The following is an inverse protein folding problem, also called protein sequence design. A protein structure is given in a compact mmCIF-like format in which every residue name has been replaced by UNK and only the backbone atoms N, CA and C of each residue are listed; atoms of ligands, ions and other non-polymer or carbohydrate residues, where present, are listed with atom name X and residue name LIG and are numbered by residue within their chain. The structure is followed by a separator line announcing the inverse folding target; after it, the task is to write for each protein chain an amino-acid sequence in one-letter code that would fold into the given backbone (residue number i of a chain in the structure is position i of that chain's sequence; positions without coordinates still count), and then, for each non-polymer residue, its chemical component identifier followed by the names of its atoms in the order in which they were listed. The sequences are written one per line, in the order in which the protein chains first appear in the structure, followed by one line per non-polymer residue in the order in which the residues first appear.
data_IF_572753846757
#
_entry.id   IF_572753846757
#
_cell.length_a   1.000
_cell.length_b   1.000
_cell.length_c   1.000
_cell.angle_alpha   90.00
_cell.angle_beta   90.00
_cell.angle_gamma   90.00
#
_symmetry.space_group_name_H-M   'P 1'
#
loop_
_entity.id
_entity.type
_entity.pdbx_description
1 polymer ?
#
# COMPACT_ATOMS: atom_id res chain seq x y z
N UNK A 1 -23.23 -24.81 15.72
CA UNK A 1 -23.24 -23.98 14.79
C UNK A 1 -22.21 -23.42 15.79
N UNK A 2 -21.84 -23.04 17.00
CA UNK A 2 -21.45 -21.80 17.37
C UNK A 2 -19.82 -22.33 17.72
N UNK A 3 -19.70 -23.75 17.74
CA UNK A 3 -17.91 -23.79 17.61
C UNK A 3 -17.33 -23.51 16.72
N UNK A 4 -17.24 -23.60 15.46
CA UNK A 4 -16.78 -23.19 14.31
C UNK A 4 -16.49 -21.61 14.48
N UNK A 5 -17.64 -20.24 14.77
CA UNK A 5 -17.39 -19.20 14.86
C UNK A 5 -16.63 -19.08 15.85
N UNK A 6 -16.14 -19.42 16.96
CA UNK A 6 -15.28 -19.33 18.18
C UNK A 6 -13.82 -19.44 17.45
N UNK A 7 -13.45 -20.65 17.20
CA UNK A 7 -12.27 -20.88 16.05
C UNK A 7 -12.16 -20.11 15.36
N UNK A 8 -12.70 -19.58 14.44
CA UNK A 8 -12.25 -18.47 13.23
C UNK A 8 -12.03 -17.12 14.13
N UNK A 9 -12.73 -16.65 14.94
CA UNK A 9 -12.78 -15.36 15.85
C UNK A 9 -10.99 -15.20 16.79
N UNK A 10 -10.91 -16.52 17.17
CA UNK A 10 -9.83 -17.01 17.96
C UNK A 10 -8.58 -16.66 16.86
N UNK A 11 -8.95 -17.97 15.73
CA UNK A 11 -7.50 -17.27 14.47
C UNK A 11 -7.59 -15.81 14.35
N UNK A 12 -8.66 -15.40 13.92
CA UNK A 12 -8.54 -14.01 13.72
C UNK A 12 -7.84 -13.02 14.38
N UNK A 13 -8.18 -13.29 15.64
CA UNK A 13 -7.20 -12.04 16.95
C UNK A 13 -6.10 -12.62 17.12
N UNK A 14 -5.50 -14.02 16.85
CA UNK A 14 -4.34 -14.13 17.04
C UNK A 14 -3.50 -14.30 15.96
N UNK A 15 -4.09 -14.33 14.82
CA UNK A 15 -3.58 -13.58 13.30
C UNK A 15 -2.85 -11.79 13.22
N UNK A 16 -4.14 -11.21 13.97
CA UNK A 16 -4.04 -9.70 14.38
C UNK A 16 -3.30 -9.25 15.08
N UNK A 17 -3.06 -10.27 16.47
CA UNK A 17 -1.93 -10.05 17.12
C UNK A 17 -0.55 -10.29 16.97
N UNK A 18 -0.58 -11.08 15.83
CA UNK A 18 0.78 -11.25 15.28
C UNK A 18 0.96 -10.29 14.71
N UNK A 19 0.23 -9.91 13.52
CA UNK A 19 0.63 -8.78 12.19
C UNK A 19 1.22 -7.91 13.27
N UNK A 20 0.23 -7.17 14.29
CA UNK A 20 0.68 -6.30 15.14
C UNK A 20 2.16 -6.90 15.71
N UNK A 21 2.30 -7.65 16.19
CA UNK A 21 3.65 -7.61 17.31
C UNK A 21 4.81 -7.49 16.43
N UNK A 22 4.72 -8.27 14.80
CA UNK A 22 5.60 -8.37 14.28
C UNK A 22 5.86 -7.21 13.17
N UNK A 23 4.52 -6.35 13.34
CA UNK A 23 4.99 -4.69 12.79
C UNK A 23 5.92 -4.00 14.11
N UNK A 24 5.28 -4.04 15.28
CA UNK A 24 5.63 -3.56 16.52
C UNK A 24 7.21 -3.88 16.60
N UNK A 25 7.75 -5.43 16.33
CA UNK A 25 9.20 -5.93 16.78
C UNK A 25 9.69 -5.38 15.49
N UNK A 26 9.28 -5.60 14.22
CA UNK A 26 10.39 -4.77 13.04
C UNK A 26 10.30 -3.16 13.10
N UNK A 27 9.69 -2.30 13.66
CA UNK A 27 9.44 -0.92 13.67
C UNK A 27 9.98 0.09 15.16
N UNK A 28 10.02 -0.80 15.95
CA UNK A 28 9.88 -0.31 17.65
C UNK A 28 11.42 -0.85 17.87
N UNK A 29 11.54 -1.84 17.91
CA UNK A 29 13.18 -2.66 18.68
C UNK A 29 14.09 -2.08 17.86
N UNK A 30 14.35 -0.86 17.10
CA UNK A 30 16.00 -0.28 16.80
C UNK A 30 16.12 0.85 18.25
N UNK A 31 17.56 0.05 19.03
CA UNK A 31 17.40 0.79 20.21
C UNK A 31 18.03 2.87 19.84
N UNK A 32 17.42 3.61 20.53
CA UNK A 32 17.77 5.05 20.26
C UNK A 32 19.17 5.08 20.36
N UNK A 33 19.70 5.50 19.78
CA UNK A 33 21.38 5.77 19.97
C UNK A 33 21.44 6.69 19.99
N UNK A 34 21.37 6.87 22.02
CA UNK A 34 21.61 8.41 23.06
C UNK A 34 22.99 9.25 22.06
N UNK A 35 22.90 10.23 21.90
CA UNK A 35 23.11 11.08 21.11
C UNK A 35 24.15 11.46 22.35
N UNK A 36 25.20 11.46 21.91
CA UNK A 36 26.73 11.80 22.88
C UNK A 36 26.12 13.59 23.26
N UNK A 37 26.52 13.92 24.60
CA UNK A 37 26.43 15.46 25.58
C UNK A 37 27.19 16.02 24.01
N UNK A 38 26.29 16.96 22.79
CA UNK A 38 27.37 17.44 22.14
C UNK A 38 28.19 18.68 22.22
N UNK A 39 29.22 18.44 21.78
CA UNK A 39 30.27 19.79 21.74
C UNK A 39 29.82 20.95 21.79
N UNK A 40 28.64 21.20 21.55
CA UNK A 40 27.93 22.68 21.47
C UNK A 40 27.55 22.94 22.55
N UNK A 41 26.49 22.35 23.49
CA UNK A 41 26.05 22.63 25.06
C UNK A 41 27.15 23.32 25.65
N UNK A 42 28.50 22.83 25.55
CA UNK A 42 29.88 23.75 26.44
C UNK A 42 30.33 24.73 25.78
N UNK A 43 30.05 25.41 24.56
CA UNK A 43 30.72 26.07 23.40
C UNK A 43 29.81 27.48 24.09
N UNK A 44 28.59 27.33 24.27
CA UNK A 44 27.12 28.41 24.22
C UNK A 44 27.17 28.01 25.57
N UNK A 45 27.55 27.17 26.75
CA UNK A 45 27.31 27.65 28.24
C UNK A 45 28.87 28.62 28.35
N UNK A 46 30.03 28.56 27.23
CA UNK A 46 30.78 29.25 27.38
C UNK A 46 31.52 30.48 26.87
N UNK A 47 30.05 30.75 26.20
CA UNK A 47 30.04 32.08 25.59
C UNK A 47 29.53 33.08 26.86
N UNK A 48 29.72 34.15 27.25
CA UNK A 48 29.00 34.87 28.30
C UNK A 48 28.10 35.85 27.38
N UNK A 49 26.17 36.01 27.95
CA UNK A 49 25.27 36.83 27.44
C UNK A 49 25.85 38.40 27.68
N UNK A 50 26.18 38.65 26.84
CA UNK A 50 26.28 40.38 26.55
C UNK A 50 25.07 40.94 26.87
N UNK A 51 23.75 40.63 26.77
CA UNK A 51 22.92 41.40 27.17
C UNK A 51 21.98 40.64 28.04
N UNK A 52 20.89 41.15 28.81
CA UNK A 52 19.49 40.23 29.42
C UNK A 52 18.91 39.78 28.79
N UNK A 53 18.11 40.19 27.50
CA UNK A 53 17.82 39.36 26.44
C UNK A 53 18.49 38.14 25.64
N UNK A 54 19.67 38.08 25.74
CA UNK A 54 20.46 36.81 25.47
C UNK A 54 20.68 36.07 26.37
N UNK A 55 20.29 36.03 28.15
CA UNK A 55 19.93 35.55 28.91
C UNK A 55 18.93 34.50 29.38
N UNK A 56 17.78 35.33 29.06
CA UNK A 56 16.39 34.88 28.56
C UNK A 56 16.50 34.07 27.24
N UNK A 57 16.87 34.19 26.51
CA UNK A 57 16.89 33.59 25.17
C UNK A 57 17.44 32.00 25.66
N UNK A 58 19.06 32.48 26.22
CA UNK A 58 19.38 30.87 26.76
C UNK A 58 18.88 29.95 27.49
N UNK A 59 18.11 30.44 29.04
CA UNK A 59 17.35 29.80 29.49
C UNK A 59 16.29 29.04 28.65
N UNK A 60 15.22 29.77 28.17
CA UNK A 60 14.28 28.65 27.46
C UNK A 60 14.97 27.94 26.49
N UNK A 61 16.58 27.75 26.40
CA UNK A 61 17.26 26.92 24.71
C UNK A 61 17.15 25.49 25.67
N UNK A 62 17.88 25.94 27.12
CA UNK A 62 18.11 24.94 28.20
C UNK A 62 16.67 24.05 28.46
N UNK A 63 15.50 24.95 28.74
CA UNK A 63 14.55 24.57 28.54
C UNK A 63 13.99 23.00 27.73
N UNK A 64 14.06 24.09 26.43
CA UNK A 64 14.04 22.96 25.48
C UNK A 64 14.69 21.57 24.94
N UNK A 65 16.15 22.55 25.16
CA UNK A 65 16.89 21.02 25.39
C UNK A 65 16.31 19.68 26.33
N UNK A 66 15.76 20.09 27.63
CA UNK A 66 15.52 18.77 28.43
C UNK A 66 14.47 17.84 28.13
N UNK A 67 13.68 18.59 26.71
CA UNK A 67 12.53 18.01 26.48
C UNK A 67 12.63 17.46 24.65
N UNK A 68 13.34 18.10 24.16
CA UNK A 68 14.15 17.60 22.82
C UNK A 68 15.56 17.65 22.42
N UNK A 69 16.45 16.44 22.86
CA UNK A 69 17.96 17.14 22.69
C UNK A 69 17.61 17.31 21.16
N UNK A 70 17.45 16.51 20.01
CA UNK A 70 17.88 16.84 18.58
C UNK A 70 17.41 17.90 18.45
N UNK A 71 16.31 18.86 18.64
CA UNK A 71 15.83 19.98 18.47
C UNK A 71 16.62 21.31 19.34
N UNK A 72 17.02 20.67 19.94
CA UNK A 72 18.21 21.88 21.05
C UNK A 72 19.78 21.70 20.47
N UNK A 73 20.16 20.66 20.06
CA UNK A 73 21.51 20.55 19.63
C UNK A 73 21.62 21.12 17.99
N UNK A 74 20.44 21.34 17.23
CA UNK A 74 20.44 22.08 16.07
C UNK A 74 20.26 23.61 16.94
N UNK A 75 19.32 24.13 17.28
CA UNK A 75 19.68 25.21 17.80
C UNK A 75 20.74 25.92 18.53
N UNK A 76 21.75 24.83 19.22
CA UNK A 76 22.80 25.24 19.79
C UNK A 76 23.60 25.18 18.36
N UNK A 77 23.44 24.36 17.67
CA UNK A 77 24.45 24.71 16.34
C UNK A 77 24.10 25.90 15.14
N UNK A 78 23.36 26.67 15.77
CA UNK A 78 22.79 27.67 14.55
C UNK A 78 23.11 28.95 15.33
N UNK A 79 22.79 29.00 16.72
CA UNK A 79 23.33 30.26 18.25
C UNK A 79 24.95 30.28 17.88
N UNK A 80 25.47 29.13 17.82
CA UNK A 80 26.85 29.44 18.09
C UNK A 80 27.80 29.47 16.64
N UNK A 81 26.75 30.08 15.64
CA UNK A 81 27.45 30.51 14.41
C UNK A 81 28.30 31.57 14.35
N UNK A 82 29.09 32.22 13.95
CA UNK A 82 29.88 33.79 14.26
C UNK A 82 29.44 34.75 13.59
N UNK A 83 28.80 33.94 13.04
CA UNK A 83 27.75 34.99 11.89
C UNK A 83 26.74 35.49 12.41
N UNK A 84 25.75 34.65 13.19
CA UNK A 84 24.20 34.44 13.74
C UNK A 84 24.82 35.81 14.80
N UNK A 85 25.94 35.49 15.44
CA UNK A 85 25.68 36.35 16.63
C UNK A 85 26.65 37.78 16.68
N UNK A 86 26.94 37.99 15.50
CA UNK A 86 27.66 39.06 14.90
C UNK A 86 26.28 40.02 14.38
N UNK A 87 25.51 39.89 14.28
CA UNK A 87 23.99 40.36 13.87
C UNK A 87 23.02 41.19 14.48
N UNK A 88 22.35 42.20 14.38
CA UNK A 88 21.77 43.23 15.33
C UNK A 88 19.89 41.62 15.43
N UNK A 89 19.62 41.64 16.87
CA UNK A 89 18.78 40.90 17.41
C UNK A 89 17.83 40.46 16.35
N UNK A 90 17.20 41.78 15.84
CA UNK A 90 15.79 41.25 14.65
C UNK A 90 16.70 40.39 13.78
N UNK A 91 17.79 40.48 12.91
CA UNK A 91 18.46 39.71 11.83
C UNK A 91 18.65 38.34 12.59
N UNK A 92 19.44 38.66 13.96
CA UNK A 92 19.79 37.02 14.68
C UNK A 92 18.84 36.44 14.54
N UNK A 93 17.18 36.54 15.37
CA UNK A 93 16.27 35.93 15.09
C UNK A 93 15.77 35.21 13.66
N UNK A 94 15.97 36.46 12.63
CA UNK A 94 15.87 36.00 11.27
C UNK A 94 16.65 34.67 10.71
N UNK A 95 18.26 34.96 11.17
CA UNK A 95 18.47 33.73 10.38
C UNK A 95 19.08 32.41 11.11
N UNK A 96 18.36 32.77 12.74
CA UNK A 96 18.39 31.19 13.45
C UNK A 96 16.74 30.42 12.85
N UNK A 97 16.10 31.52 12.75
CA UNK A 97 14.56 30.71 12.31
C UNK A 97 14.87 30.34 10.72
N UNK A 98 15.63 30.92 9.79
CA UNK A 98 15.75 30.01 8.35
C UNK A 98 16.69 29.22 9.14
N UNK A 99 17.84 29.05 9.34
CA UNK A 99 18.50 27.73 10.01
C UNK A 99 17.55 26.50 10.39
N UNK A 100 16.78 26.67 11.63
CA UNK A 100 15.97 25.74 11.94
C UNK A 100 15.02 25.12 11.05
N UNK A 101 14.56 25.50 10.08
CA UNK A 101 13.64 25.65 9.13
C UNK A 101 14.11 24.51 8.06
N UNK A 102 15.59 25.34 7.49
CA UNK A 102 16.72 23.95 6.80
C UNK A 102 16.70 22.98 7.60
N UNK A 103 16.96 22.88 8.56
CA UNK A 103 17.48 21.75 9.45
C UNK A 103 16.08 20.84 9.47
N UNK A 104 15.14 21.02 9.89
CA UNK A 104 13.75 20.26 10.10
C UNK A 104 13.23 20.11 8.58
N UNK A 105 13.80 20.57 7.52
CA UNK A 105 13.97 20.45 6.26
C UNK A 105 14.48 19.10 5.98
N UNK A 106 15.79 19.02 5.90
CA UNK A 106 16.94 18.49 6.16
C UNK A 106 16.61 16.81 7.07
N UNK A 107 15.95 16.94 8.32
CA UNK A 107 15.71 16.04 9.10
C UNK A 107 14.34 14.97 8.69
N UNK A 108 13.40 15.95 8.26
CA UNK A 108 12.09 15.36 7.70
C UNK A 108 12.42 14.52 5.69
N UNK A 109 13.35 15.09 5.16
CA UNK A 109 14.08 14.14 3.69
C UNK A 109 14.46 13.14 4.59
N UNK A 110 15.36 13.34 5.07
CA UNK A 110 15.95 11.83 5.90
C UNK A 110 15.19 10.79 6.18
N UNK A 111 13.76 10.79 7.48
CA UNK A 111 13.18 10.48 7.93
C UNK A 111 12.00 9.69 7.17
N UNK A 112 11.71 10.56 6.02
CA UNK A 112 10.58 10.50 4.94
C UNK A 112 11.06 9.38 3.65
N UNK A 113 12.40 9.51 3.25
CA UNK A 113 13.30 8.44 2.90
C UNK A 113 13.29 6.84 3.43
N UNK A 114 13.79 6.87 4.65
CA UNK A 114 13.32 5.99 5.17
C UNK A 114 12.09 5.45 5.69
N UNK A 115 10.88 5.92 5.52
CA UNK A 115 9.72 5.56 5.86
C UNK A 115 9.29 5.10 4.73
N UNK A 116 9.23 5.55 3.68
CA UNK A 116 9.12 5.29 2.34
C UNK A 116 9.98 4.34 1.56
N UNK A 117 10.56 4.03 1.87
CA UNK A 117 11.18 2.23 1.75
C UNK A 117 11.12 1.47 2.64
N UNK A 118 10.73 1.73 4.00
CA UNK A 118 9.96 0.62 4.87
C UNK A 118 8.76 0.21 3.69
N UNK A 119 7.82 1.29 4.17
CA UNK A 119 6.61 1.52 3.52
C UNK A 119 5.92 0.61 2.55
N UNK A 120 7.09 1.12 1.66
CA UNK A 120 6.49 0.02 -0.15
C UNK A 120 6.99 -1.39 0.38
N UNK A 121 8.11 -1.46 0.49
CA UNK A 121 8.44 -2.85 0.96
C UNK A 121 7.05 -3.77 1.69
N UNK A 122 6.66 -3.53 2.67
CA UNK A 122 5.26 -3.71 3.39
C UNK A 122 4.26 -3.50 2.95
N UNK A 123 3.98 -2.79 1.78
CA UNK A 123 2.90 -2.68 0.71
C UNK A 123 2.84 -4.16 -0.37
N UNK A 124 4.04 -4.11 -0.14
CA UNK A 124 4.67 -5.08 -1.53
C UNK A 124 4.51 -6.53 -0.78
N UNK A 125 4.73 -7.06 -0.12
CA UNK A 125 4.67 -7.76 0.93
C UNK A 125 3.29 -8.45 0.97
N UNK A 126 2.45 -7.44 1.37
CA UNK A 126 1.02 -7.16 2.17
C UNK A 126 0.27 -7.87 1.18
N UNK A 127 0.65 -6.95 -0.24
CA UNK A 127 0.30 -7.03 -1.74
C UNK A 127 0.15 -8.50 -1.87
N UNK A 128 1.13 -8.73 -2.26
CA UNK A 128 1.90 -9.87 -2.44
C UNK A 128 0.57 -11.61 -1.88
N UNK A 129 1.17 -11.44 -0.26
CA UNK A 129 0.37 -12.07 0.35
C UNK A 129 -1.25 -11.90 0.44
N UNK A 130 -1.92 -11.22 0.26
CA UNK A 130 -3.16 -10.97 -0.37
C UNK A 130 -3.64 -11.75 -1.67
N UNK A 131 -2.47 -11.55 -3.06
CA UNK A 131 -3.04 -12.24 -3.82
C UNK A 131 -2.72 -13.61 -3.96
N UNK A 132 -1.76 -13.79 -3.04
CA UNK A 132 -1.61 -15.35 -2.69
C UNK A 132 -2.79 -15.96 -2.10
N UNK A 133 -3.21 -15.70 -1.06
CA UNK A 133 -3.92 -16.18 -0.12
C UNK A 133 -6.03 -15.83 -0.82
N UNK A 134 -6.00 -15.03 -1.61
CA UNK A 134 -7.25 -14.65 -2.51
C UNK A 134 -6.74 -15.08 -4.30
N UNK A 135 -6.03 -16.26 -4.25
CA UNK A 135 -5.42 -16.67 -5.29
C UNK A 135 -5.43 -15.44 -7.07
N UNK A 136 -5.47 -14.61 -6.59
CA UNK A 136 -5.68 -13.39 -7.97
C UNK A 136 -4.08 -13.51 -8.20
N UNK A 137 -4.82 -14.22 -9.77
CA UNK A 137 -3.56 -14.19 -10.42
C UNK A 137 -4.27 -13.46 -11.83
N UNK A 138 -3.16 -12.09 -12.18
CA UNK A 138 -3.60 -11.47 -13.00
C UNK A 138 -3.42 -12.45 -14.56
N UNK A 139 -2.18 -12.94 -15.18
CA UNK A 139 -1.77 -13.99 -15.96
C UNK A 139 -3.20 -14.70 -16.28
N UNK A 140 -3.57 -15.75 -15.30
CA UNK A 140 -4.22 -16.28 -15.09
C UNK A 140 -6.06 -15.97 -15.84
N UNK A 141 -6.24 -14.56 -15.24
CA UNK A 141 -7.82 -14.02 -15.45
C UNK A 141 -7.17 -13.19 -17.11
N UNK A 142 -6.34 -12.80 -17.09
CA UNK A 142 -5.94 -12.44 -18.85
C UNK A 142 -6.21 -13.13 -19.62
N UNK A 143 -5.21 -14.08 -19.36
CA UNK A 143 -5.52 -15.65 -20.58
C UNK A 143 -6.73 -16.23 -20.47
N UNK A 144 -7.48 -16.20 -19.71
CA UNK A 144 -9.08 -16.89 -19.44
C UNK A 144 -10.01 -15.80 -20.02
N UNK A 145 -9.95 -14.62 -19.76
CA UNK A 145 -10.62 -13.41 -20.80
C UNK A 145 -10.39 -13.38 -22.13
N UNK A 146 -8.85 -13.81 -22.55
CA UNK A 146 -8.57 -13.70 -24.00
C UNK A 146 -9.59 -14.57 -24.47
N UNK A 147 -9.40 -16.36 -23.87
CA UNK A 147 -9.92 -17.13 -24.63
C UNK A 147 -10.95 -17.49 -24.22
N UNK A 148 -11.90 -17.07 -23.53
CA UNK A 148 -13.17 -17.42 -23.35
C UNK A 148 -14.01 -15.96 -23.85
N UNK A 149 -14.99 -15.96 -25.10
CA UNK A 149 -15.58 -14.67 -25.86
C UNK A 149 -16.37 -14.40 -25.14
N UNK A 150 -17.29 -15.65 -24.67
CA UNK A 150 -18.74 -15.65 -23.64
C UNK A 150 -18.28 -14.78 -22.34
N UNK A 151 -17.52 -14.73 -21.54
CA UNK A 151 -17.05 -14.62 -20.36
C UNK A 151 -17.14 -13.29 -20.41
N UNK A 152 -16.46 -12.55 -21.38
CA UNK A 152 -16.19 -11.35 -21.98
C UNK A 152 -18.30 -10.42 -22.06
N UNK A 153 -18.84 -11.15 -22.82
CA UNK A 153 -20.39 -10.76 -22.93
C UNK A 153 -20.88 -10.92 -21.77
N UNK A 154 -21.34 -12.17 -21.09
CA UNK A 154 -21.79 -11.79 -19.30
C UNK A 154 -21.29 -10.76 -18.51
N UNK A 155 -19.60 -10.07 -18.49
CA UNK A 155 -19.59 -9.27 -17.75
C UNK A 155 -19.69 -8.22 -18.29
N UNK A 156 -19.43 -7.84 -19.77
CA UNK A 156 -19.92 -6.40 -20.31
C UNK A 156 -21.61 -6.67 -20.04
N UNK A 157 -22.67 -7.72 -20.48
CA UNK A 157 -24.10 -7.55 -20.01
C UNK A 157 -23.80 -6.90 -18.18
N UNK A 158 -23.19 -7.56 -17.68
CA UNK A 158 -23.88 -6.77 -16.01
C UNK A 158 -23.17 -5.79 -15.68
N UNK A 159 -22.05 -5.36 -16.43
CA UNK A 159 -21.47 -3.84 -16.10
C UNK A 159 -22.91 -2.49 -16.94
N UNK A 160 -23.34 -3.29 -17.84
CA UNK A 160 -24.34 -1.85 -18.33
C UNK A 160 -25.39 -2.10 -17.66
N UNK A 161 -25.83 -2.78 -16.54
CA UNK A 161 -27.35 -3.37 -15.37
C UNK A 161 -26.85 -2.86 -13.95
N UNK A 162 -25.45 -2.62 -13.85
CA UNK A 162 -24.79 -1.69 -12.60
C UNK A 162 -26.21 -0.21 -11.89
N UNK A 163 -26.89 -0.35 -11.23
CA UNK A 163 -27.71 0.80 -11.47
C UNK A 163 -26.71 1.62 -10.44
N UNK A 164 -26.69 3.05 -10.48
CA UNK A 164 -25.60 4.15 -9.79
C UNK A 164 -26.23 4.16 -8.25
N UNK A 165 -25.56 3.63 -7.45
CA UNK A 165 -25.48 4.31 -6.30
C UNK A 165 -26.53 3.17 -5.11
N UNK A 166 -26.18 2.62 -4.44
CA UNK A 166 -26.64 2.17 -3.26
C UNK A 166 -27.41 1.09 -2.73
N UNK A 167 -26.89 0.11 -3.45
CA UNK A 167 -27.14 -1.58 -2.75
C UNK A 167 -26.89 -1.45 -1.09
N UNK A 168 -27.98 -1.55 -0.37
CA UNK A 168 -27.88 -2.09 0.81
C UNK A 168 -28.44 -3.21 0.70
N UNK A 169 -27.49 -4.69 -0.18
CA UNK A 169 -27.78 -5.64 -0.66
C UNK A 169 -27.30 -6.74 0.94
N UNK A 170 -28.07 -7.84 1.36
CA UNK A 170 -27.33 -8.90 2.15
C UNK A 170 -25.76 -9.44 1.58
N UNK A 171 -24.97 -9.65 2.46
CA UNK A 171 -23.15 -10.42 1.86
C UNK A 171 -23.92 -11.50 1.12
N UNK A 172 -25.10 -12.72 1.54
CA UNK A 172 -25.19 -14.07 0.53
C UNK A 172 -26.19 -13.48 -0.95
N UNK A 173 -26.86 -12.01 -0.87
CA UNK A 173 -27.01 -11.35 -2.41
C UNK A 173 -25.92 -11.21 -3.10
N UNK A 174 -24.43 -10.73 -2.46
CA UNK A 174 -23.80 -9.80 -3.36
C UNK A 174 -22.23 -11.57 -3.62
N UNK A 175 -22.70 -12.38 -3.19
CA UNK A 175 -22.04 -13.36 -3.06
C UNK A 175 -22.52 -14.93 -3.84
N UNK A 176 -23.53 -14.20 -4.36
CA UNK A 176 -24.76 -14.92 -5.48
C UNK A 176 -24.26 -14.52 -6.78
N UNK A 177 -24.67 -13.15 -6.90
CA UNK A 177 -23.94 -12.26 -7.84
C UNK A 177 -22.26 -12.28 -8.12
N UNK A 178 -21.45 -12.49 -7.36
CA UNK A 178 -20.22 -12.62 -7.85
C UNK A 178 -20.00 -13.78 -8.38
N UNK A 179 -20.82 -14.58 -7.60
CA UNK A 179 -20.56 -16.10 -8.50
C UNK A 179 -21.17 -16.26 -9.50
N UNK A 180 -22.06 -15.61 -10.37
CA UNK A 180 -22.82 -15.58 -11.26
C UNK A 180 -21.68 -14.80 -12.66
N UNK A 181 -21.63 -13.84 -11.89
CA UNK A 181 -20.29 -13.22 -12.79
C UNK A 181 -18.98 -14.25 -13.32
N UNK A 182 -19.00 -15.24 -12.66
CA UNK A 182 -17.78 -16.61 -13.38
C UNK A 182 -16.22 -15.55 -13.22
N UNK A 183 -15.92 -15.03 -12.56
CA UNK A 183 -14.46 -14.36 -12.51
C UNK A 183 -13.98 -15.48 -11.77
N UNK A 184 -12.46 -15.34 -12.75
CA UNK A 184 -11.80 -16.86 -12.21
C UNK A 184 -10.48 -15.79 -11.36
N UNK A 185 -11.54 -15.62 -9.54
CA UNK A 185 -10.58 -14.99 -8.81
C UNK A 185 -10.87 -16.02 -7.35
N UNK A 186 -10.14 -15.92 -6.39
CA UNK A 186 -10.17 -17.17 -5.65
C UNK A 186 -9.84 -18.76 -5.69
N UNK A 187 -9.89 -19.30 -4.72
CA UNK A 187 -9.68 -21.14 -4.81
C UNK A 187 -10.86 -21.69 -5.50
N UNK A 188 -11.02 -22.15 -6.86
CA UNK A 188 -12.18 -22.52 -7.71
C UNK A 188 -12.04 -24.31 -7.16
N UNK A 189 -13.03 -24.46 -7.12
CA UNK A 189 -13.13 -26.12 -6.25
C UNK A 189 -13.92 -27.14 -7.29
N UNK A 190 -13.76 -28.19 -7.60
CA UNK A 190 -14.52 -29.25 -8.46
C UNK A 190 -14.78 -30.47 -7.57
N UNK A 191 -16.06 -31.22 -7.34
CA UNK A 191 -15.84 -32.71 -7.04
C UNK A 191 -15.24 -33.44 -7.77
N UNK A 192 -14.41 -34.56 -7.16
CA UNK A 192 -13.43 -35.27 -7.47
C UNK A 192 -14.49 -36.41 -8.35
N UNK A 193 -13.99 -36.30 -9.95
CA UNK A 193 -14.23 -37.77 -10.24
C UNK A 193 -14.11 -39.06 -10.03
N UNK A 194 -14.80 -40.21 -10.31
CA UNK A 194 -14.45 -41.69 -10.32
C UNK A 194 -12.72 -41.94 -10.68
N UNK A 195 -11.80 -42.64 -9.49
CA UNK A 195 -10.52 -42.57 -9.66
C UNK A 195 -9.96 -41.10 -9.24
N UNK A 196 -10.45 -40.42 -9.17
CA UNK A 196 -9.38 -39.11 -8.44
C UNK A 196 -9.98 -39.31 -6.75
N UNK A 197 -8.72 -39.39 -6.18
CA UNK A 197 -7.85 -39.06 -4.77
C UNK A 197 -7.83 -37.45 -4.08
N UNK A 198 -8.40 -36.91 -3.15
CA UNK A 198 -8.01 -36.09 -2.25
C UNK A 198 -6.69 -36.46 -1.34
N UNK A 199 -6.16 -35.25 -1.71
CA UNK A 199 -5.07 -35.16 -0.77
C UNK A 199 -4.15 -33.60 -0.47
N UNK A 200 -3.59 -33.68 0.57
CA UNK A 200 -2.69 -32.52 0.22
C UNK A 200 -1.42 -31.87 -0.16
N UNK A 201 -1.11 -33.08 -1.04
CA UNK A 201 -0.05 -33.41 -1.72
C UNK A 201 -0.38 -33.66 -3.37
N UNK A 202 -0.30 -32.69 -4.28
CA UNK A 202 -0.34 -32.70 -5.81
C UNK A 202 0.71 -34.28 -6.35
N UNK A 203 0.36 -35.31 -6.86
CA UNK A 203 0.72 -36.52 -7.69
C UNK A 203 -0.39 -37.55 -8.02
N UNK A 204 -0.75 -37.63 -9.20
CA UNK A 204 -1.73 -38.72 -9.57
C UNK A 204 -2.14 -40.21 -8.51
N UNK A 205 -2.75 -40.54 -8.04
CA UNK A 205 -4.09 -40.24 -8.45
C UNK A 205 -4.56 -39.44 -6.83
N UNK A 206 -3.52 -38.53 -6.51
CA UNK A 206 -3.59 -37.39 -5.17
C UNK A 206 -4.19 -36.14 -5.73
N UNK A 207 -5.07 -35.41 -5.56
CA UNK A 207 -4.99 -33.97 -5.96
C UNK A 207 -4.88 -32.98 -4.38
N UNK A 208 -4.62 -32.02 -4.76
CA UNK A 208 -4.38 -31.34 -3.95
C UNK A 208 -6.02 -30.47 -3.46
N UNK A 209 -6.58 -30.57 -2.18
CA UNK A 209 -8.01 -30.36 -2.04
C UNK A 209 -8.57 -29.70 -0.73
N UNK A 210 -9.50 -28.94 -0.83
CA UNK A 210 -9.84 -28.72 0.40
C UNK A 210 -10.77 -29.08 0.98
N UNK A 211 -10.89 -29.82 2.22
CA UNK A 211 -12.19 -30.74 3.00
C UNK A 211 -13.13 -29.45 3.40
N UNK A 212 -14.47 -29.60 3.07
CA UNK A 212 -15.26 -28.97 3.40
C UNK A 212 -16.89 -30.12 4.80
N UNK A 213 -18.55 -29.19 4.58
CA UNK A 213 -18.93 -30.07 5.35
C UNK A 213 -19.63 -30.83 4.32
N UNK A 214 -19.33 -30.91 2.86
CA UNK A 214 -19.68 -31.48 1.69
C UNK A 214 -19.08 -32.83 1.25
N UNK A 215 -17.55 -32.89 1.75
CA UNK A 215 -16.63 -33.74 1.33
C UNK A 215 -15.44 -32.94 0.79
N UNK A 216 -14.90 -33.79 -0.05
CA UNK A 216 -13.59 -32.97 -0.25
C UNK A 216 -13.99 -32.18 -2.02
N UNK A 217 -13.27 -31.57 -1.66
CA UNK A 217 -13.36 -30.66 -3.82
C UNK A 217 -11.77 -30.38 -3.81
N UNK A 218 -11.22 -30.80 -5.21
CA UNK A 218 -10.05 -30.42 -5.89
C UNK A 218 -9.77 -29.05 -6.12
N UNK A 219 -8.97 -28.75 -6.03
CA UNK A 219 -8.66 -27.04 -6.27
C UNK A 219 -8.13 -27.21 -7.71
N UNK A 220 -8.39 -26.20 -8.52
CA UNK A 220 -8.18 -26.33 -10.31
C UNK A 220 -7.45 -25.41 -10.34
N UNK A 221 -6.99 -24.52 -9.90
CA UNK A 221 -6.53 -23.16 -10.29
C UNK A 221 -5.01 -23.61 -9.96
N UNK A 222 -4.08 -24.73 -9.25
CA UNK A 222 -2.84 -25.22 -9.42
C UNK A 222 -2.75 -26.07 -10.25
N UNK A 223 -1.46 -25.26 -11.03
CA UNK A 223 -0.44 -26.17 -12.20
C UNK A 223 -0.36 -27.50 -12.00
N UNK A 224 0.05 -28.34 -12.17
CA UNK A 224 0.25 -29.90 -11.82
C UNK A 224 1.78 -29.21 -11.60
N UNK A 225 2.51 -30.44 -11.13
CA UNK A 225 4.05 -30.35 -10.32
C UNK A 225 5.12 -30.61 -11.53
N UNK A 226 4.60 -31.46 -12.32
CA UNK A 226 5.33 -31.82 -13.79
C UNK A 226 5.27 -30.48 -14.66
N UNK A 227 4.44 -29.97 -14.30
CA UNK A 227 4.25 -28.68 -15.19
C UNK A 227 5.12 -27.22 -14.82
N UNK A 228 6.35 -27.17 -14.90
CA UNK A 228 7.09 -26.19 -14.68
C UNK A 228 7.10 -25.03 -15.27
N UNK A 229 6.73 -24.61 -15.97
CA UNK A 229 5.86 -24.00 -17.44
C UNK A 229 5.08 -22.95 -16.45
N UNK A 230 3.44 -23.85 -16.07
CA UNK A 230 1.97 -23.76 -15.39
C UNK A 230 2.49 -22.95 -13.69
N UNK A 231 3.63 -23.43 -13.35
CA UNK A 231 4.42 -22.80 -11.97
C UNK A 231 4.82 -21.42 -12.15
N UNK A 232 5.87 -21.66 -13.28
CA UNK A 232 6.40 -20.17 -13.73
C UNK A 232 5.58 -19.03 -13.83
N UNK A 233 4.57 -19.63 -14.80
CA UNK A 233 3.55 -18.24 -15.19
C UNK A 233 2.76 -18.16 -13.78
N UNK A 234 2.12 -18.86 -12.85
CA UNK A 234 1.25 -18.88 -11.78
C UNK A 234 2.14 -17.62 -10.68
N UNK A 235 3.44 -17.97 -10.45
CA UNK A 235 4.59 -17.21 -9.83
C UNK A 235 4.24 -15.98 -10.37
N UNK A 236 4.52 -15.80 -11.56
CA UNK A 236 4.74 -14.32 -12.32
C UNK A 236 3.41 -13.61 -12.19
N UNK A 237 2.04 -14.43 -12.46
CA UNK A 237 0.93 -14.00 -12.59
C UNK A 237 0.88 -13.31 -10.88
N UNK A 238 0.82 -14.08 -9.98
CA UNK A 238 1.01 -13.18 -8.26
C UNK A 238 2.03 -12.52 -8.21
N UNK A 239 2.78 -12.30 -8.46
CA UNK A 239 4.06 -11.61 -8.32
C UNK A 239 3.40 -10.16 -9.31
N UNK A 240 2.75 -10.21 -10.29
CA UNK A 240 2.07 -9.27 -10.83
C UNK A 240 1.38 -8.43 -9.97
N UNK A 241 0.22 -9.48 -9.65
CA UNK A 241 -0.91 -8.92 -8.92
C UNK A 241 -0.36 -8.45 -7.32
N UNK A 242 0.68 -8.66 -6.86
CA UNK A 242 1.15 -8.53 -5.57
C UNK A 242 1.62 -7.20 -5.82
N UNK A 243 2.37 -6.67 -6.92
CA UNK A 243 2.75 -5.41 -7.60
C UNK A 243 1.66 -4.39 -7.49
N UNK A 244 0.83 -4.69 -8.44
CA UNK A 244 0.09 -3.90 -8.45
C UNK A 244 -1.18 -3.31 -7.34
N UNK A 245 -1.55 -4.23 -6.38
CA UNK A 245 -2.01 -3.93 -5.22
C UNK A 245 -0.88 -2.65 -4.40
N UNK A 246 0.18 -3.39 -4.86
CA UNK A 246 1.56 -2.69 -3.72
C UNK A 246 1.09 -0.80 -4.21
N UNK A 247 1.17 -0.58 -5.30
CA UNK A 247 1.04 0.98 -5.97
C UNK A 247 0.12 1.84 -4.94
N UNK A 248 -1.16 0.67 -4.66
CA UNK A 248 -2.23 1.70 -3.88
C UNK A 248 -3.04 2.33 -5.09
N UNK A 249 -4.20 3.30 -4.37
CA UNK A 249 -5.35 4.02 -5.28
C UNK A 249 -4.91 5.14 -6.13
N UNK A 250 -3.96 6.28 -5.55
CA UNK A 250 -2.84 7.33 -6.71
C UNK A 250 -2.66 6.53 -7.97
N UNK A 251 -1.93 5.76 -8.41
CA UNK A 251 -1.49 5.06 -9.26
C UNK A 251 -2.70 4.49 -10.54
N UNK A 252 -3.32 3.90 -9.77
CA UNK A 252 -4.92 3.23 -10.33
C UNK A 252 -5.67 4.31 -10.67
N UNK A 253 -6.09 5.21 -10.20
CA UNK A 253 -6.75 6.47 -10.31
C UNK A 253 -6.33 7.39 -11.64
N UNK A 254 -4.58 7.60 -11.73
CA UNK A 254 -4.10 8.23 -12.55
C UNK A 254 -4.28 7.20 -13.88
N UNK A 255 -4.44 5.94 -13.97
CA UNK A 255 -3.95 5.17 -14.78
C UNK A 255 -5.35 5.51 -15.31
N UNK A 256 -6.85 4.90 -14.78
CA UNK A 256 -7.89 4.93 -15.42
C UNK A 256 -8.04 6.30 -15.78
N UNK A 257 -7.69 7.52 -15.41
CA UNK A 257 -8.05 8.58 -15.88
C UNK A 257 -7.15 9.10 -17.37
N UNK A 258 -6.02 8.30 -17.69
CA UNK A 258 -5.40 8.23 -18.92
C UNK A 258 -5.87 7.62 -19.73
N UNK A 259 -6.74 6.20 -19.59
CA UNK A 259 -7.42 5.26 -20.30
C UNK A 259 -8.68 6.21 -20.94
N UNK A 260 -9.23 6.39 -19.29
CA UNK A 260 -10.92 7.73 -19.90
C UNK A 260 -10.51 8.81 -21.03
N UNK A 261 -9.36 9.23 -21.00
CA UNK A 261 -9.17 10.56 -21.72
C UNK A 261 -8.63 9.58 -23.19
N UNK A 262 -8.02 8.45 -23.18
CA UNK A 262 -7.56 8.03 -24.62
C UNK A 262 -9.05 7.77 -25.37
N UNK A 263 -10.31 7.31 -24.61
CA UNK A 263 -11.67 7.02 -25.28
C UNK A 263 -12.25 8.20 -25.98
N UNK A 264 -11.75 9.52 -25.79
CA UNK A 264 -12.57 10.52 -25.65
C UNK A 264 -11.76 11.62 -27.10
N UNK A 265 -10.84 10.69 -27.69
CA UNK A 265 -10.31 11.86 -29.22
C UNK A 265 -10.77 10.91 -30.65
N UNK A 266 -11.88 10.30 -29.96
CA UNK A 266 -12.98 10.31 -31.29
C UNK A 266 -13.12 11.74 -32.00
N UNK A 267 -12.68 11.29 -33.40
CA UNK A 267 -12.97 12.86 -34.33
C UNK A 267 -14.27 13.39 -34.38
N UNK A 268 -14.82 14.77 -33.97
CA UNK A 268 -15.52 15.38 -34.02
C UNK A 268 -16.22 15.37 -35.56
N UNK A 269 -17.23 15.55 -35.20
CA UNK A 269 -17.39 15.37 -36.76
C UNK A 269 -17.60 16.77 -37.48
N UNK A 270 -16.89 16.77 -38.84
CA UNK A 270 -16.85 18.33 -40.03
C UNK A 270 -18.34 17.94 -39.85
N UNK A 271 -18.49 19.72 -39.06
CA UNK A 271 -20.00 20.17 -39.51
C UNK A 271 -19.96 19.98 -41.14
N UNK A 272 -20.40 20.15 -41.70
CA UNK A 272 -21.61 20.40 -43.01
C UNK A 272 -21.63 21.94 -42.93
N UNK A 273 -20.63 22.93 -42.86
CA UNK A 273 -20.90 23.75 -43.52
C UNK A 273 -20.61 24.32 -45.02
N UNK A 274 -22.05 23.72 -45.60
CA UNK A 274 -22.12 24.40 -46.77
C UNK A 274 -22.99 24.09 -47.97
N UNK A 275 -24.64 23.77 -47.17
CA UNK A 275 -25.36 23.77 -47.85
C UNK A 275 -26.64 24.25 -47.46
N UNK A 276 -26.42 25.87 -47.09
CA UNK A 276 -27.98 26.76 -47.02
C UNK A 276 -27.45 28.16 -47.28
N UNK A 277 -26.67 28.46 -48.25
CA UNK A 277 -26.66 29.70 -48.57
C UNK A 277 -26.95 29.47 -50.58
N UNK A 278 -28.24 29.12 -50.28
CA UNK A 278 -28.82 28.94 -52.26
C UNK A 278 -30.23 28.31 -52.23
N UNK A 279 -31.12 29.17 -51.49
CA UNK A 279 -32.54 29.34 -51.87
C UNK A 279 -33.03 30.49 -51.47
N UNK A 280 -33.80 31.00 -52.94
CA UNK A 280 -34.51 32.42 -52.70
C UNK A 280 -35.20 33.08 -51.64
#
# INVERSE_FOLDING_TARGET
MGLNILIVFVVGLLAGWLIEWVIDWAYWRRPKKAAPPTQYQSKIRSSAPKSATQEQMYSRVDDLFSKNPMLGDAMASLLSRPETMSKPPEVMAAKVQNGLAVWFDDVMDRSSGDYKRRASKWALLLGTLMAFLLNVDSIEIATRMWQEPTLRQVIVAQAQNVPGTESQGSLDEYIEEVNQLGIPVGWTTVEPQPGQECGWMPGEPVYPAIWSNNGCNILLNLPRMDDGWGWLMKFFGLLISGIAAAQGAPFWFDLLKKVLNMRSTGRAPRTAQSESASFE
#
